data_IF_323814447569
#
_entry.id   IF_323814447569
#
_cell.length_a   1.000
_cell.length_b   1.000
_cell.length_c   1.000
_cell.angle_alpha   90.00
_cell.angle_beta   90.00
_cell.angle_gamma   90.00
#
_symmetry.space_group_name_H-M   'P 1'
#
loop_
_entity.id
_entity.type
_entity.pdbx_description
1 polymer ?
#
# COMPACT_ATOMS: atom_id res chain seq x y z
N UNK A 1 5.75 -7.17 -1.64
CA UNK A 1 4.88 -6.55 -0.63
C UNK A 1 4.60 -5.66 -2.19
N UNK A 2 3.29 -5.02 -2.68
CA UNK A 2 3.19 -4.47 -3.32
C UNK A 2 3.45 -2.82 -3.05
N UNK A 3 4.58 -2.05 -4.20
CA UNK A 3 4.33 -0.75 -4.21
C UNK A 3 3.79 0.14 -5.46
N UNK A 4 2.29 0.62 -4.91
CA UNK A 4 1.70 1.77 -6.00
C UNK A 4 1.59 2.85 -5.89
N UNK A 5 2.83 3.55 -6.97
CA UNK A 5 3.11 4.56 -7.33
C UNK A 5 3.07 4.71 -8.62
N UNK A 6 2.52 5.96 -9.08
CA UNK A 6 2.12 6.22 -10.61
C UNK A 6 3.47 6.69 -11.03
N UNK A 7 4.16 7.45 -10.36
CA UNK A 7 5.92 8.19 -10.98
C UNK A 7 6.77 6.96 -10.96
N UNK A 8 7.44 6.97 -12.37
CA UNK A 8 8.12 5.34 -12.77
C UNK A 8 9.62 5.74 -11.48
N UNK A 9 10.31 7.12 -11.60
CA UNK A 9 11.47 6.89 -10.89
C UNK A 9 11.20 6.66 -9.23
N UNK A 10 9.98 6.77 -8.81
CA UNK A 10 10.15 6.92 -7.55
C UNK A 10 9.44 5.41 -7.10
N UNK A 11 9.00 5.17 -8.09
CA UNK A 11 8.41 3.44 -8.02
C UNK A 11 9.13 2.58 -8.16
N UNK A 12 10.55 2.92 -8.71
CA UNK A 12 11.57 2.03 -8.71
C UNK A 12 12.45 2.41 -7.48
N UNK A 13 12.72 3.68 -7.19
CA UNK A 13 13.33 3.54 -5.99
C UNK A 13 13.14 2.93 -4.81
N UNK A 14 11.70 3.12 -4.54
CA UNK A 14 11.51 2.08 -3.51
C UNK A 14 11.30 0.73 -3.69
N UNK A 15 10.96 0.28 -4.72
CA UNK A 15 11.26 -1.18 -5.04
C UNK A 15 12.85 -1.85 -4.87
N UNK A 16 13.93 -1.11 -5.32
CA UNK A 16 15.42 -1.43 -5.28
C UNK A 16 15.73 -1.15 -3.51
N UNK A 17 14.86 0.13 -3.10
CA UNK A 17 15.56 -0.21 -1.50
C UNK A 17 15.10 -0.97 -0.65
N UNK A 18 13.93 -1.16 -1.52
CA UNK A 18 12.68 -2.68 -0.31
C UNK A 18 13.38 -3.96 -0.73
N UNK A 19 14.12 -4.09 -1.43
CA UNK A 19 14.48 -5.37 -1.80
C UNK A 19 15.83 -5.76 -1.81
N UNK A 20 16.91 -4.69 -1.38
CA UNK A 20 18.36 -4.45 -0.54
C UNK A 20 17.68 -5.18 0.74
N UNK A 21 16.46 -4.28 1.36
CA UNK A 21 16.11 -5.07 2.70
C UNK A 21 15.37 -6.30 3.05
N UNK A 22 15.68 -7.55 1.78
CA UNK A 22 15.47 -9.03 1.47
C UNK A 22 13.83 -9.00 1.51
N UNK A 23 13.37 -7.91 0.95
CA UNK A 23 11.07 -7.92 0.34
C UNK A 23 11.55 -8.32 -0.44
N UNK A 24 10.35 -9.49 -1.23
CA UNK A 24 10.09 -9.39 -3.23
C UNK A 24 9.17 -8.38 -2.93
N UNK A 25 9.61 -7.41 -4.69
CA UNK A 25 8.42 -6.97 -4.39
C UNK A 25 7.84 -6.58 -5.89
N UNK A 26 7.02 -6.77 -6.13
CA UNK A 26 5.92 -6.16 -6.81
C UNK A 26 5.40 -4.71 -7.34
N UNK A 27 5.20 -4.24 -8.35
CA UNK A 27 4.94 -2.84 -8.85
C UNK A 27 3.87 -2.50 -9.42
N UNK A 28 3.20 -1.60 -9.04
CA UNK A 28 2.00 -1.37 -9.61
C UNK A 28 1.54 0.24 -9.95
N UNK A 29 1.49 0.66 -11.08
CA UNK A 29 1.23 2.09 -12.27
C UNK A 29 0.13 3.03 -11.33
N UNK A 30 -0.82 2.14 -10.97
CA UNK A 30 -1.99 2.86 -10.67
C UNK A 30 -3.10 1.53 -9.75
N UNK A 31 -4.44 2.45 -9.64
CA UNK A 31 -5.06 1.27 -8.42
C UNK A 31 -5.27 0.37 -9.31
N UNK A 32 -5.66 0.53 -10.47
CA UNK A 32 -6.86 -0.58 -11.07
C UNK A 32 -5.57 -1.84 -11.60
N UNK A 33 -4.26 -1.47 -11.91
CA UNK A 33 -2.90 -2.06 -12.10
C UNK A 33 -2.75 -3.36 -10.58
N UNK A 34 -3.00 -2.35 -9.65
CA UNK A 34 -3.05 -2.75 -8.20
C UNK A 34 -3.86 -3.99 -8.07
N UNK A 35 -5.30 -3.49 -8.51
CA UNK A 35 -6.39 -4.68 -7.72
C UNK A 35 -6.16 -5.87 -9.01
N UNK A 36 -5.21 -6.00 -9.92
CA UNK A 36 -4.50 -7.25 -10.54
C UNK A 36 -3.28 -7.71 -10.06
N UNK A 37 -2.42 -7.27 -9.23
CA UNK A 37 -1.36 -7.56 -8.36
C UNK A 37 -2.03 -8.27 -6.78
N UNK A 38 -3.52 -7.86 -6.70
CA UNK A 38 -4.02 -8.68 -5.27
C UNK A 38 -3.84 -10.51 -5.30
N UNK A 39 -4.43 -10.70 -5.99
CA UNK A 39 -4.26 -12.42 -6.37
C UNK A 39 -2.77 -12.64 -6.32
N UNK A 40 -1.87 -11.96 -5.97
CA UNK A 40 -0.28 -12.21 -5.55
C UNK A 40 -0.26 -12.63 -4.25
N UNK A 41 -1.32 -12.13 -3.58
CA UNK A 41 -1.01 -12.36 -2.17
C UNK A 41 -0.04 -11.04 -1.58
N UNK A 42 0.33 -10.12 -1.96
CA UNK A 42 0.99 -9.33 -1.15
C UNK A 42 0.83 -9.19 0.25
N UNK A 43 1.87 -9.17 1.39
CA UNK A 43 2.59 -9.04 2.81
C UNK A 43 1.61 -7.56 3.07
N UNK A 44 2.10 -6.97 2.16
CA UNK A 44 2.09 -5.30 2.51
C UNK A 44 1.66 -4.80 1.50
N UNK A 45 0.89 -3.57 1.41
CA UNK A 45 1.01 -2.95 0.56
C UNK A 45 1.19 -1.32 0.79
N UNK A 46 2.28 -0.48 -0.04
CA UNK A 46 2.25 1.03 0.19
C UNK A 46 1.51 1.47 -0.75
N UNK A 47 1.20 2.15 -0.44
CA UNK A 47 -0.21 3.22 -1.62
C UNK A 47 0.32 4.49 -1.27
N UNK A 48 0.40 4.94 -2.34
CA UNK A 48 0.13 6.50 -2.74
C UNK A 48 -1.52 6.69 -3.23
N UNK A 49 -2.04 8.01 -2.50
CA UNK A 49 -3.40 8.16 -2.73
C UNK A 49 -3.64 9.40 -3.94
N UNK A 50 -2.54 9.60 -4.66
CA UNK A 50 -2.62 11.13 -5.58
C UNK A 50 -2.20 9.97 -7.02
N UNK A 51 -2.79 9.37 -7.82
CA UNK A 51 -2.75 8.35 -8.80
C UNK A 51 -4.27 8.94 -9.87
N UNK A 52 -3.54 8.85 -11.32
CA UNK A 52 -4.46 8.65 -12.38
C UNK A 52 -5.42 7.57 -12.60
N UNK A 53 -6.01 7.47 -13.31
CA UNK A 53 -6.95 6.51 -13.67
C UNK A 53 -7.74 6.36 -13.14
N UNK A 54 -6.92 5.48 -11.80
CA UNK A 54 -7.30 5.02 -10.12
C UNK A 54 -6.62 5.69 -8.79
N UNK A 55 -7.40 6.36 -8.61
CA UNK A 55 -6.54 6.44 -7.19
C UNK A 55 -6.45 5.90 -6.14
N UNK A 56 -5.20 6.07 -4.77
CA UNK A 56 -5.47 5.13 -4.05
C UNK A 56 -6.37 5.24 -2.86
N UNK A 57 -7.81 5.80 -3.02
CA UNK A 57 -8.77 6.14 -2.13
C UNK A 57 -10.11 4.81 -2.85
N UNK A 58 -10.20 4.97 -4.44
CA UNK A 58 -10.95 4.25 -5.02
C UNK A 58 -9.97 2.21 -5.10
N UNK A 59 -8.68 2.53 -5.02
CA UNK A 59 -8.20 1.29 -4.63
C UNK A 59 -8.56 0.81 -3.52
N UNK A 60 -8.55 1.36 -2.57
CA UNK A 60 -8.87 0.56 -1.40
C UNK A 60 -10.05 0.43 -0.74
N UNK A 61 -10.98 1.12 -1.46
CA UNK A 61 -12.26 0.78 -1.57
C UNK A 61 -12.39 -0.35 -1.96
N UNK A 62 -12.14 -0.55 -3.19
CA UNK A 62 -12.24 -1.92 -4.06
C UNK A 62 -11.94 -3.15 -3.50
N UNK A 63 -10.50 -3.06 -2.91
CA UNK A 63 -9.79 -3.80 -2.39
C UNK A 63 -10.79 -4.47 -1.05
N UNK A 64 -11.27 -3.41 -0.21
CA UNK A 64 -11.80 -3.85 1.01
C UNK A 64 -13.22 -4.38 0.68
N UNK A 65 -14.04 -4.66 -0.71
CA UNK A 65 -15.34 -5.27 -1.00
C UNK A 65 -14.95 -6.50 -1.06
N UNK A 66 -13.56 -7.26 -1.96
CA UNK A 66 -13.31 -8.21 -2.00
C UNK A 66 -13.63 -9.02 -0.66
N UNK A 67 -13.97 -10.07 -0.65
CA UNK A 67 -14.40 -10.81 0.60
C UNK A 67 -12.87 -11.82 1.21
N UNK A 68 -12.73 -12.05 2.04
CA UNK A 68 -11.64 -12.83 3.20
C UNK A 68 -10.52 -11.34 3.40
N UNK A 69 -9.17 -11.87 4.58
CA UNK A 69 -8.51 -11.05 4.79
C UNK A 69 -7.73 -9.92 3.60
N UNK A 70 -7.02 -8.86 3.88
CA UNK A 70 -6.43 -8.00 3.31
C UNK A 70 -5.12 -7.21 3.68
N UNK A 71 -4.07 -7.61 3.09
CA UNK A 71 -2.94 -7.13 3.20
C UNK A 71 -2.73 -5.45 4.12
N UNK A 72 -1.93 -5.62 5.21
CA UNK A 72 -2.10 -4.37 5.74
C UNK A 72 -1.81 -3.33 4.67
N UNK A 73 -2.35 -1.78 4.62
CA UNK A 73 -1.75 -1.08 3.53
C UNK A 73 -1.01 0.20 4.48
N UNK A 74 -0.03 0.43 4.15
CA UNK A 74 0.20 2.35 4.41
C UNK A 74 0.13 2.72 3.28
N UNK A 75 0.15 4.09 3.54
CA UNK A 75 -0.72 5.42 3.00
C UNK A 75 1.04 6.38 2.66
N UNK A 76 1.07 6.31 1.52
CA UNK A 76 2.26 7.60 1.74
C UNK A 76 1.26 8.62 0.55
N UNK A 77 1.55 10.01 1.21
CA UNK A 77 0.94 11.17 0.55
C UNK A 77 1.66 12.42 0.79
N UNK A 78 1.33 13.33 0.08
CA UNK A 78 2.11 14.73 0.33
C UNK A 78 0.99 15.40 0.78
N UNK A 79 -0.29 15.44 1.19
CA UNK A 79 -1.58 15.75 1.62
C UNK A 79 -1.78 15.11 3.03
N UNK A 80 -2.58 15.42 3.56
CA UNK A 80 -3.31 15.22 5.07
C UNK A 80 -4.39 13.85 4.14
N UNK A 81 -4.22 12.52 5.13
CA UNK A 81 -5.35 11.79 3.98
C UNK A 81 -6.48 11.86 4.76
N UNK A 82 -7.73 11.60 3.67
CA UNK A 82 -9.39 11.71 3.83
C UNK A 82 -9.52 10.45 4.74
N UNK A 83 -9.01 10.50 6.14
CA UNK A 83 -9.35 9.05 7.46
C UNK A 83 -10.42 9.03 7.21
N UNK A 84 -11.76 9.21 7.06
CA UNK A 84 -12.95 8.87 7.09
C UNK A 84 -13.06 7.63 6.08
N UNK A 85 -12.19 7.72 5.02
CA UNK A 85 -12.13 6.97 3.66
C UNK A 85 -11.00 5.91 3.63
N UNK A 86 -10.70 5.53 4.60
CA UNK A 86 -9.34 4.25 4.78
C UNK A 86 -9.50 3.95 6.17
N UNK A 87 -10.59 3.34 6.39
CA UNK A 87 -10.57 2.35 7.65
C UNK A 87 -10.37 1.49 7.41
N UNK A 88 -9.35 1.50 8.89
CA UNK A 88 -8.22 0.09 9.01
C UNK A 88 -7.12 0.23 8.07
N UNK A 89 -6.70 1.02 7.27
CA UNK A 89 -5.19 1.24 7.05
C UNK A 89 -4.14 0.98 8.26
N UNK A 90 -3.27 0.57 7.91
CA UNK A 90 -2.15 0.59 8.95
C UNK A 90 -1.58 1.36 9.39
N UNK A 91 -1.04 2.20 8.54
CA UNK A 91 -0.30 3.38 9.00
C UNK A 91 -0.47 4.45 7.64
N UNK A 92 -0.10 5.40 8.19
CA UNK A 92 0.27 6.81 7.24
C UNK A 92 1.95 7.55 7.63
N UNK A 93 1.75 7.87 6.51
CA UNK A 93 3.46 8.45 6.41
C UNK A 93 3.36 9.75 5.35
N UNK A 94 3.95 10.77 5.98
CA UNK A 94 3.42 12.15 5.37
C UNK A 94 5.12 11.94 4.03
N UNK A 95 4.72 12.86 2.90
CA UNK A 95 6.07 13.15 2.55
C UNK A 95 6.26 14.62 2.34
N UNK A 96 7.44 14.78 2.38
CA UNK A 96 8.39 13.94 2.52
C UNK A 96 8.53 13.08 3.80
N UNK A 97 9.45 11.83 3.75
CA UNK A 97 9.67 11.06 4.51
C UNK A 97 11.00 10.13 4.51
N UNK A 98 11.83 9.64 5.54
CA UNK A 98 13.27 9.04 5.89
C UNK A 98 12.52 7.83 4.97
N UNK A 99 13.24 6.90 4.62
CA UNK A 99 13.10 5.37 4.21
C UNK A 99 13.47 4.60 5.44
N UNK A 100 14.17 5.06 6.50
CA UNK A 100 13.80 4.82 7.92
C UNK A 100 12.57 4.38 8.72
N UNK A 101 11.61 5.30 8.47
CA UNK A 101 10.46 5.30 9.04
C UNK A 101 9.73 4.47 7.99
N UNK A 102 10.21 4.07 6.57
CA UNK A 102 9.54 3.58 5.65
C UNK A 102 9.20 2.10 6.11
N UNK A 103 10.67 1.78 6.18
CA UNK A 103 11.33 0.29 6.73
C UNK A 103 10.65 -0.03 7.95
N UNK A 104 10.93 0.73 9.29
CA UNK A 104 9.66 0.82 10.15
C UNK A 104 8.57 0.29 10.41
N UNK A 105 7.55 1.21 9.47
CA UNK A 105 6.45 0.87 9.06
C UNK A 105 5.83 -0.50 8.57
N UNK A 106 7.04 -0.70 7.35
CA UNK A 106 6.05 -2.15 6.87
C UNK A 106 6.70 -3.43 7.92
N UNK A 107 8.41 -3.09 8.78
CA UNK A 107 8.34 -4.15 9.52
C UNK A 107 7.29 -4.90 10.42
N UNK A 108 6.37 -3.91 10.86
CA UNK A 108 5.72 -3.58 11.95
C UNK A 108 4.10 -4.10 11.21
N UNK A 109 4.18 -3.68 9.92
CA UNK A 109 3.07 -4.40 9.20
C UNK A 109 3.10 -5.89 8.90
N UNK A 110 4.14 -6.19 8.35
CA UNK A 110 4.55 -7.52 8.26
C UNK A 110 4.05 -8.42 9.62
N UNK A 111 4.67 -8.06 10.68
CA UNK A 111 4.28 -8.62 11.92
C UNK A 111 3.13 -8.43 12.46
N UNK A 112 2.16 -7.66 12.08
CA UNK A 112 1.04 -7.52 12.67
C UNK A 112 0.18 -8.69 11.76
N UNK A 113 0.25 -8.83 10.58
CA UNK A 113 0.06 -9.61 9.47
C UNK A 113 -1.37 -9.14 8.99
N UNK A 114 -2.27 -9.81 8.46
CA UNK A 114 -3.52 -9.45 7.37
C UNK A 114 -4.27 -9.02 8.16
N UNK A 115 -5.51 -7.73 8.00
CA UNK A 115 -6.18 -7.22 8.24
C UNK A 115 -7.55 -8.14 7.75
N UNK A 116 -8.87 -8.70 9.10
CA UNK A 116 -10.04 -8.81 8.16
C UNK A 116 -10.68 -8.30 8.03
N UNK A 117 -11.64 -8.92 6.60
CA UNK A 117 -12.17 -8.19 5.73
C UNK A 117 -13.58 -7.57 6.55
N UNK A 118 -14.02 -6.62 6.36
CA UNK A 118 -15.49 -6.46 6.85
C UNK A 118 -16.38 -7.04 6.52
N UNK A 119 -16.35 -7.77 5.51
CA UNK A 119 -17.78 -9.06 5.23
C UNK A 119 -17.37 -10.12 5.83
N UNK A 120 -16.46 -10.30 6.64
CA UNK A 120 -16.08 -11.78 7.36
C UNK A 120 -16.93 -11.52 8.87
N UNK A 121 -17.74 -10.76 9.34
CA UNK A 121 -18.21 -10.01 10.54
C UNK A 121 -19.68 -10.12 10.44
#
# INVERSE_FOLDING_TARGET
MLVVEDVADLRDFYAILLREEGYDVACACDGSDALRWLSWRPDVILLDLMMPVMNGYEFYAKMREIPGDHPPVIVVSAVAPMRAELPGIHATLPKPFEFSQLLSRVATAVTHGPTPSAAAF
#
